data_IF_815888025371
#
_entry.id   IF_815888025371
#
_cell.length_a   1.000
_cell.length_b   1.000
_cell.length_c   1.000
_cell.angle_alpha   90.00
_cell.angle_beta   90.00
_cell.angle_gamma   90.00
#
_symmetry.space_group_name_H-M   'P 1'
#
loop_
_entity.id
_entity.type
_entity.pdbx_description
1 polymer ?
#
# COMPACT_ATOMS: atom_id res chain seq x y z
N UNK A 1 22.05 -24.70 -10.03
CA UNK A 1 20.68 -23.87 -9.36
C UNK A 1 20.05 -22.87 -10.67
N UNK A 2 19.23 -23.68 -10.64
CA UNK A 2 18.13 -23.14 -11.97
C UNK A 2 18.18 -21.50 -12.08
N UNK A 3 18.29 -20.74 -13.07
CA UNK A 3 18.26 -19.52 -13.29
C UNK A 3 16.94 -18.63 -12.99
N UNK A 4 15.90 -19.44 -13.29
CA UNK A 4 14.11 -19.18 -13.39
C UNK A 4 13.57 -19.51 -12.04
N UNK A 5 14.22 -19.71 -11.08
CA UNK A 5 13.46 -19.30 -9.66
C UNK A 5 12.59 -18.38 -9.23
N UNK A 6 11.17 -18.55 -9.69
CA UNK A 6 10.29 -17.65 -9.19
C UNK A 6 10.25 -17.37 -8.29
N UNK A 7 10.14 -15.70 -7.22
CA UNK A 7 9.67 -15.69 -5.91
C UNK A 7 8.17 -16.10 -5.22
N UNK A 8 8.49 -17.10 -4.22
CA UNK A 8 7.71 -18.17 -4.20
C UNK A 8 6.28 -17.41 -3.57
N UNK A 9 4.82 -17.31 -3.91
CA UNK A 9 3.88 -16.94 -3.11
C UNK A 9 3.75 -17.01 -1.73
N UNK A 10 3.84 -15.59 -1.18
CA UNK A 10 3.12 -15.84 0.77
C UNK A 10 1.68 -15.90 0.50
N UNK A 11 1.23 -16.59 1.30
CA UNK A 11 -0.45 -16.37 1.18
C UNK A 11 -0.49 -15.20 1.83
N UNK A 12 -1.06 -13.76 1.72
CA UNK A 12 -1.71 -12.80 2.12
C UNK A 12 -2.92 -13.62 2.66
N UNK A 13 -3.27 -13.53 4.01
CA UNK A 13 -4.41 -13.75 4.78
C UNK A 13 -5.46 -12.33 4.75
N UNK A 14 -5.92 -11.75 3.86
CA UNK A 14 -7.00 -10.77 4.73
C UNK A 14 -7.41 -10.48 2.94
N UNK A 15 -9.00 -10.55 2.66
CA UNK A 15 -9.99 -10.10 2.03
C UNK A 15 -10.79 -8.56 2.74
N UNK A 16 -10.07 -7.56 3.74
CA UNK A 16 -10.40 -7.03 4.31
C UNK A 16 -9.61 -5.59 4.13
N UNK A 17 -9.52 -5.02 2.99
CA UNK A 17 -8.55 -4.03 2.23
C UNK A 17 -8.99 -2.78 3.38
N UNK A 18 -9.71 -2.97 3.77
CA UNK A 18 -10.28 -1.66 5.46
C UNK A 18 -10.51 -2.69 6.26
N UNK A 19 -8.83 -2.93 6.76
CA UNK A 19 -9.40 -3.96 8.63
C UNK A 19 -10.30 -3.22 9.30
N UNK A 20 -11.40 -3.50 9.69
CA UNK A 20 -11.63 -3.26 11.22
C UNK A 20 -11.68 -4.20 11.87
N UNK A 21 -10.45 -4.39 12.90
CA UNK A 21 -9.97 -5.66 13.92
C UNK A 21 -10.76 -5.39 14.98
N UNK A 22 -11.06 -6.94 15.43
CA UNK A 22 -11.91 -7.30 16.21
C UNK A 22 -11.01 -7.26 17.77
N UNK A 23 -9.54 -7.21 17.12
CA UNK A 23 -8.66 -7.11 18.03
C UNK A 23 -7.66 -5.37 18.31
N UNK A 24 -8.02 -4.52 19.35
CA UNK A 24 -7.48 -3.56 19.18
C UNK A 24 -6.04 -3.57 19.37
N UNK A 25 -5.37 -4.73 20.45
CA UNK A 25 -4.11 -4.83 20.44
C UNK A 25 -3.42 -4.56 19.08
N UNK A 26 -3.55 -5.71 17.90
CA UNK A 26 -3.21 -5.65 16.96
C UNK A 26 -3.18 -4.56 16.13
N UNK A 27 -3.59 -3.87 16.27
CA UNK A 27 -4.28 -2.19 15.57
C UNK A 27 -3.44 -1.33 16.51
N UNK A 28 -3.01 -1.07 17.42
CA UNK A 28 -1.93 -0.51 17.79
C UNK A 28 -0.80 -0.39 17.51
N UNK A 29 -0.56 -2.03 17.67
CA UNK A 29 1.00 -2.50 17.04
C UNK A 29 1.64 -2.34 15.74
N UNK A 30 0.16 -2.60 14.74
CA UNK A 30 0.70 -1.73 13.30
C UNK A 30 0.80 -0.33 13.34
N UNK A 31 -0.25 0.23 14.15
CA UNK A 31 0.41 2.13 13.79
C UNK A 31 1.41 2.37 14.39
N UNK A 32 1.59 1.57 15.46
CA UNK A 32 3.19 1.72 15.72
C UNK A 32 4.32 1.65 15.27
N UNK A 33 4.12 0.26 14.40
CA UNK A 33 5.41 -0.17 13.40
C UNK A 33 5.17 1.00 12.33
N UNK A 34 4.31 1.27 12.49
CA UNK A 34 4.57 2.58 10.75
C UNK A 34 4.66 3.74 11.13
N UNK A 35 5.06 4.60 12.70
CA UNK A 35 5.42 5.45 13.31
C UNK A 35 6.97 5.17 13.27
N UNK A 36 7.86 3.84 13.20
CA UNK A 36 8.95 3.26 12.92
C UNK A 36 9.36 2.37 12.23
N UNK A 37 9.75 2.99 11.01
CA UNK A 37 9.59 2.01 9.41
C UNK A 37 11.02 1.35 9.75
N UNK A 38 11.72 0.47 9.39
CA UNK A 38 12.65 -0.34 9.38
C UNK A 38 13.59 0.41 7.77
N UNK A 39 12.89 0.27 7.19
CA UNK A 39 13.07 0.91 5.93
C UNK A 39 11.86 1.89 4.97
N UNK A 40 12.22 3.29 4.46
CA UNK A 40 11.71 3.82 3.89
C UNK A 40 12.26 4.62 2.66
N UNK A 41 11.14 4.81 1.93
CA UNK A 41 11.53 5.96 0.12
C UNK A 41 10.61 7.08 -0.01
N UNK A 42 11.20 8.09 0.37
CA UNK A 42 10.67 9.16 0.10
C UNK A 42 10.77 9.74 -1.16
N UNK A 43 9.77 10.11 -2.01
CA UNK A 43 9.57 10.60 -3.06
C UNK A 43 8.99 12.25 -3.47
N UNK A 44 9.36 13.22 -3.59
CA UNK A 44 8.51 14.40 -3.84
C UNK A 44 8.01 14.57 -5.50
N UNK A 45 6.64 15.16 -6.07
CA UNK A 45 5.87 15.11 -6.66
C UNK A 45 5.52 16.26 -6.71
N UNK A 46 4.53 16.48 -7.78
CA UNK A 46 3.66 17.73 -7.68
C UNK A 46 2.42 16.96 -8.15
N UNK A 47 1.32 17.27 -7.19
CA UNK A 47 -0.01 17.02 -7.36
C UNK A 47 -0.61 16.50 -8.77
N UNK A 48 -0.23 18.26 -9.11
CA UNK A 48 -0.92 18.70 -10.82
C UNK A 48 -0.26 17.90 -12.17
N UNK A 49 0.56 17.31 -11.86
CA UNK A 49 1.69 16.49 -13.04
C UNK A 49 2.44 18.16 -13.58
N UNK A 50 3.31 17.69 -14.59
CA UNK A 50 4.37 18.19 -15.43
C UNK A 50 3.47 19.77 -16.28
N UNK A 51 2.59 19.32 -16.38
CA UNK A 51 1.80 20.29 -17.09
C UNK A 51 0.87 21.69 -16.28
N UNK A 52 0.99 21.23 -15.21
CA UNK A 52 0.71 22.27 -14.02
C UNK A 52 1.45 23.60 -14.65
N UNK A 53 0.16 24.58 -14.68
CA UNK A 53 0.56 25.95 -14.28
C UNK A 53 0.32 26.97 -13.98
N UNK A 54 1.13 28.08 -13.49
CA UNK A 54 1.37 29.63 -12.79
C UNK A 54 1.54 28.97 -11.01
N UNK A 55 0.92 29.24 -10.21
CA UNK A 55 1.02 28.64 -8.84
C UNK A 55 0.74 26.96 -8.70
N UNK A 56 0.51 26.42 -9.68
CA UNK A 56 0.07 24.92 -9.55
C UNK A 56 1.57 24.07 -9.80
N UNK A 57 2.93 24.90 -10.46
CA UNK A 57 3.67 24.41 -11.19
C UNK A 57 5.05 23.76 -9.87
N UNK A 58 5.13 24.91 -8.85
CA UNK A 58 5.19 24.97 -7.35
C UNK A 58 4.95 23.96 -6.80
N UNK A 59 4.18 23.66 -6.43
CA UNK A 59 3.65 22.90 -5.49
C UNK A 59 4.16 21.29 -5.42
N UNK A 60 4.86 20.73 -3.85
CA UNK A 60 5.47 20.20 -4.49
C UNK A 60 4.54 18.95 -3.31
N UNK A 61 4.17 17.72 -2.94
CA UNK A 61 3.75 16.85 -2.54
C UNK A 61 5.02 15.58 -1.84
N UNK A 62 4.88 15.16 -0.91
CA UNK A 62 5.89 13.56 -1.00
C UNK A 62 4.85 12.30 -0.53
N UNK A 63 4.98 11.80 -1.66
CA UNK A 63 5.04 10.62 -1.31
C UNK A 63 5.48 9.35 -0.47
N UNK A 64 5.65 8.71 0.53
CA UNK A 64 6.38 7.90 1.56
C UNK A 64 5.56 6.16 1.56
N UNK A 65 6.33 5.69 1.15
CA UNK A 65 6.87 4.08 1.18
C UNK A 65 7.65 3.91 2.69
N UNK A 66 7.01 3.08 3.49
CA UNK A 66 7.69 2.77 4.77
C UNK A 66 7.50 0.26 4.37
N UNK A 67 8.55 0.23 4.93
CA UNK A 67 8.56 -1.12 5.06
C UNK A 67 8.86 -1.42 6.00
N UNK A 68 8.07 -2.11 7.05
CA UNK A 68 8.25 -2.86 8.64
C UNK A 68 7.92 -3.59 8.61
N UNK A 69 9.20 -4.29 9.54
CA UNK A 69 9.57 -5.92 9.96
C UNK A 69 8.59 -5.80 11.83
N UNK A 70 7.14 -6.42 11.67
CA UNK A 70 6.64 -6.21 12.42
C UNK A 70 6.80 -7.73 13.46
N UNK A 71 7.50 -8.03 14.86
CA UNK A 71 6.90 -8.74 15.63
C UNK A 71 5.61 -9.07 16.56
N UNK A 72 5.01 -10.03 16.50
CA UNK A 72 4.02 -9.86 17.52
C UNK A 72 3.88 -11.37 18.40
N UNK A 73 4.58 -11.18 19.79
CA UNK A 73 4.90 -11.40 20.84
C UNK A 73 3.40 -12.13 21.13
N UNK A 74 2.92 -13.33 21.98
CA UNK A 74 1.96 -14.03 22.09
C UNK A 74 0.51 -14.16 21.09
N UNK A 75 1.24 -13.77 19.98
CA UNK A 75 0.12 -14.07 18.98
C UNK A 75 0.87 -16.21 18.53
N UNK A 76 -0.25 -16.92 18.92
CA UNK A 76 -0.47 -18.58 18.82
C UNK A 76 -0.70 -19.39 17.45
N UNK A 77 0.34 -20.03 16.65
CA UNK A 77 0.25 -19.88 15.32
C UNK A 77 -0.31 -21.77 15.26
N UNK A 78 -1.32 -21.69 16.15
CA UNK A 78 -1.69 -23.29 16.05
C UNK A 78 -0.51 -24.32 16.13
N UNK A 79 0.13 -24.47 16.77
CA UNK A 79 1.61 -25.58 16.23
C UNK A 79 2.42 -25.11 17.50
N UNK A 80 2.93 -25.84 17.86
CA UNK A 80 3.88 -25.62 19.24
C UNK A 80 5.14 -25.42 18.52
N UNK A 81 5.32 -24.31 18.54
CA UNK A 81 6.78 -23.36 18.59
C UNK A 81 7.01 -22.14 19.41
N UNK A 82 8.78 -22.18 19.64
CA UNK A 82 8.81 -20.74 20.51
C UNK A 82 9.14 -19.88 19.69
N UNK A 83 9.00 -19.90 18.46
CA UNK A 83 9.33 -18.53 17.60
C UNK A 83 8.41 -17.55 17.51
N UNK A 84 8.73 -16.51 17.43
CA UNK A 84 7.54 -15.33 17.98
C UNK A 84 7.37 -15.16 16.41
N UNK A 85 5.80 -14.89 16.12
CA UNK A 85 5.17 -14.35 14.41
C UNK A 85 5.58 -13.81 14.11
N UNK A 86 5.50 -13.32 12.81
CA UNK A 86 6.04 -12.33 12.71
C UNK A 86 5.53 -11.61 11.27
N UNK A 87 5.48 -10.27 10.90
CA UNK A 87 4.73 -9.72 9.52
C UNK A 87 5.77 -8.42 9.15
N UNK A 88 5.63 -8.50 7.35
CA UNK A 88 5.89 -7.39 7.19
C UNK A 88 5.10 -6.66 6.53
N UNK A 89 4.84 -5.29 6.95
CA UNK A 89 4.02 -4.27 7.09
C UNK A 89 4.87 -3.38 5.59
N UNK A 90 4.29 -3.19 4.66
CA UNK A 90 4.46 -1.70 3.59
C UNK A 90 3.15 -1.11 3.95
N UNK A 91 3.66 0.67 4.10
CA UNK A 91 2.13 1.55 4.09
C UNK A 91 2.93 2.46 3.68
N UNK A 92 1.73 3.20 3.31
CA UNK A 92 1.74 4.67 2.26
C UNK A 92 1.34 6.01 2.74
N UNK A 93 2.19 6.80 2.96
CA UNK A 93 1.60 8.32 3.13
C UNK A 93 1.44 8.93 2.03
N UNK A 94 0.70 10.07 2.28
CA UNK A 94 1.13 11.37 1.19
C UNK A 94 1.13 12.22 1.73
N UNK A 95 2.84 13.77 2.14
CA UNK A 95 2.76 14.17 3.17
C UNK A 95 2.63 15.70 1.73
N UNK A 96 2.49 16.73 2.77
CA UNK A 96 2.69 18.79 1.96
C UNK A 96 3.05 19.20 3.00
N UNK A 97 3.62 20.42 2.43
CA UNK A 97 4.06 21.33 3.15
C UNK A 97 3.52 22.29 4.31
N UNK A 98 2.24 22.58 3.95
CA UNK A 98 1.06 23.20 4.84
C UNK A 98 0.77 22.24 6.25
N UNK A 99 0.79 20.62 5.71
CA UNK A 99 0.22 20.12 6.56
C UNK A 99 -1.62 20.29 6.89
N UNK A 100 -2.04 19.29 7.58
CA UNK A 100 -3.57 19.75 7.42
C UNK A 100 -4.32 18.29 6.78
N UNK A 101 -5.53 18.96 6.54
CA UNK A 101 -6.36 18.24 5.39
C UNK A 101 -6.04 18.46 4.21
N UNK A 102 -6.47 17.26 3.29
CA UNK A 102 -6.67 17.43 1.64
C UNK A 102 -7.45 18.48 1.44
N UNK A 103 -8.71 18.43 1.84
CA UNK A 103 -9.79 19.62 1.69
C UNK A 103 -8.83 21.57 1.50
N UNK A 104 -8.16 21.37 2.27
CA UNK A 104 -7.26 22.86 2.27
C UNK A 104 -6.30 22.73 1.29
N UNK A 105 -5.72 21.97 0.59
CA UNK A 105 -5.06 21.91 -0.16
C UNK A 105 -5.23 21.71 -1.82
N UNK A 106 -6.69 21.08 -1.73
CA UNK A 106 -6.70 21.25 -3.39
C UNK A 106 -8.35 21.71 -3.57
N UNK A 107 -8.95 21.79 -2.23
CA UNK A 107 -10.20 22.51 -2.35
C UNK A 107 -11.29 21.44 -1.69
N UNK A 108 -12.55 22.16 -1.13
CA UNK A 108 -13.30 21.29 -0.46
C UNK A 108 -14.50 20.49 -1.43
N UNK A 109 -14.76 21.11 -2.46
CA UNK A 109 -15.83 20.18 -3.34
C UNK A 109 -14.60 19.65 -4.59
N UNK A 110 -13.51 19.40 -4.11
CA UNK A 110 -12.33 18.33 -5.52
C UNK A 110 -12.10 17.12 -4.84
N UNK A 111 -12.61 16.38 -5.36
CA UNK A 111 -12.63 15.03 -5.36
C UNK A 111 -11.14 14.15 -5.04
N UNK A 112 -10.54 13.82 -4.48
CA UNK A 112 -9.12 13.01 -4.89
C UNK A 112 -8.86 11.62 -4.44
N UNK A 113 -8.93 11.02 -5.80
CA UNK A 113 -9.18 9.82 -5.88
C UNK A 113 -7.74 8.96 -6.10
N UNK A 114 -7.48 7.62 -5.46
CA UNK A 114 -6.04 7.05 -5.27
C UNK A 114 -6.49 5.66 -5.71
N UNK A 115 -5.76 4.84 -6.70
CA UNK A 115 -6.05 3.52 -6.49
C UNK A 115 -4.43 3.12 -6.89
N UNK A 116 -4.16 2.10 -6.01
CA UNK A 116 -3.03 1.18 -6.31
C UNK A 116 -3.34 0.32 -6.89
N UNK A 117 -2.28 -0.03 -7.36
CA UNK A 117 -1.75 -1.52 -7.88
C UNK A 117 -1.53 -2.86 -6.81
N UNK A 118 -2.13 -3.26 -6.37
CA UNK A 118 -1.75 -4.42 -5.78
C UNK A 118 -1.50 -5.95 -6.17
N UNK A 119 -0.45 -6.63 -5.98
CA UNK A 119 0.04 -7.31 -6.76
C UNK A 119 0.30 -8.75 -5.44
N UNK A 120 -0.94 -9.74 -5.51
CA UNK A 120 -0.92 -10.70 -4.44
C UNK A 120 0.38 -11.59 -4.65
N UNK A 121 0.90 -11.91 -6.22
CA UNK A 121 2.26 -11.75 -6.01
C UNK A 121 3.39 -11.70 -6.09
N UNK A 122 3.38 -10.41 -6.18
CA UNK A 122 4.32 -9.78 -6.13
C UNK A 122 4.46 -9.54 -7.92
N UNK A 123 5.78 -8.69 -8.55
CA UNK A 123 5.67 -8.40 -9.88
C UNK A 123 6.84 -9.51 -10.02
N UNK A 124 6.83 -9.66 -11.47
CA UNK A 124 7.86 -10.48 -12.11
C UNK A 124 9.59 -9.84 -11.79
N UNK A 125 10.19 -10.84 -11.40
CA UNK A 125 11.39 -10.02 -11.16
C UNK A 125 11.90 -8.68 -12.34
N UNK A 126 12.16 -9.10 -13.37
CA UNK A 126 12.25 -8.63 -14.62
C UNK A 126 11.91 -7.24 -14.57
N UNK A 127 10.65 -7.19 -14.55
CA UNK A 127 9.92 -5.97 -14.32
C UNK A 127 10.42 -5.12 -12.83
N UNK A 128 10.42 -6.09 -11.33
CA UNK A 128 10.82 -4.91 -10.71
C UNK A 128 12.13 -4.64 -10.86
N UNK A 129 13.10 -5.11 -11.39
CA UNK A 129 14.62 -5.17 -11.19
C UNK A 129 14.76 -3.80 -12.37
N UNK A 130 13.87 -3.95 -13.34
CA UNK A 130 13.84 -2.39 -14.18
C UNK A 130 13.95 -1.25 -14.07
N UNK A 131 12.65 -1.22 -12.59
CA UNK A 131 13.06 0.15 -11.76
C UNK A 131 14.25 0.07 -11.12
N UNK A 132 15.50 0.78 -10.71
CA UNK A 132 16.79 0.89 -10.19
C UNK A 132 17.14 1.99 -9.43
N UNK A 133 17.79 2.11 -8.71
CA UNK A 133 18.18 3.17 -8.07
C UNK A 133 18.73 4.77 -8.37
N UNK A 134 19.20 4.57 -9.64
CA UNK A 134 18.47 5.68 -10.60
C UNK A 134 17.72 6.21 -10.96
N UNK A 135 16.63 5.61 -10.50
CA UNK A 135 15.15 5.84 -10.70
C UNK A 135 14.33 6.35 -9.58
N UNK A 136 15.43 6.43 -8.68
CA UNK A 136 14.75 6.27 -6.80
C UNK A 136 14.29 7.69 -6.85
N UNK A 137 14.79 9.06 -7.42
CA UNK A 137 14.37 9.95 -7.34
C UNK A 137 12.97 10.39 -8.44
N UNK A 138 12.78 9.53 -9.24
CA UNK A 138 11.91 9.41 -10.28
C UNK A 138 10.42 9.00 -9.70
N UNK A 139 9.07 9.24 -9.86
CA UNK A 139 7.93 8.55 -9.96
C UNK A 139 7.79 7.94 -11.29
N UNK A 140 8.63 7.89 -12.05
CA UNK A 140 7.81 7.17 -13.93
C UNK A 140 8.19 5.91 -13.43
N UNK A 141 6.73 4.94 -13.79
CA UNK A 141 6.66 4.16 -14.15
C UNK A 141 7.34 3.28 -15.77
N UNK A 142 7.77 4.60 -16.28
CA UNK A 142 7.90 4.16 -17.71
C UNK A 142 9.01 3.05 -17.83
N UNK A 143 10.63 2.76 -16.72
CA UNK A 143 11.47 2.31 -16.67
C UNK A 143 10.87 0.36 -16.46
N UNK A 144 9.87 0.29 -15.48
CA UNK A 144 9.38 -0.92 -15.16
C UNK A 144 7.92 -1.07 -15.93
N UNK A 145 7.21 -0.44 -16.70
CA UNK A 145 5.95 -0.67 -17.15
C UNK A 145 5.93 -0.30 -18.85
N UNK A 146 6.90 0.83 -19.19
CA UNK A 146 7.22 1.17 -20.74
C UNK A 146 5.88 1.73 -20.84
N UNK A 147 6.50 2.81 -21.76
CA UNK A 147 5.40 4.28 -21.85
C UNK A 147 3.91 3.90 -22.45
N UNK A 148 4.09 3.05 -23.28
CA UNK A 148 2.55 2.53 -23.60
C UNK A 148 1.72 1.87 -22.89
N UNK A 149 2.08 1.01 -21.39
CA UNK A 149 1.61 0.46 -20.40
C UNK A 149 0.89 1.71 -19.72
N UNK A 150 2.40 2.69 -19.10
CA UNK A 150 1.63 3.77 -18.84
C UNK A 150 0.77 4.82 -19.26
N UNK A 151 0.62 4.86 -20.46
CA UNK A 151 -0.22 5.47 -21.50
C UNK A 151 -1.72 4.80 -21.22
N UNK A 152 -2.14 3.90 -21.54
CA UNK A 152 -3.34 3.17 -20.92
C UNK A 152 -3.85 3.29 -19.41
N UNK A 153 -3.10 3.17 -18.63
CA UNK A 153 -3.44 3.24 -17.25
C UNK A 153 -3.34 4.96 -16.68
N UNK A 154 -2.83 6.01 -17.63
CA UNK A 154 -2.93 7.03 -17.11
C UNK A 154 -4.86 7.90 -17.72
N UNK A 155 -4.84 6.84 -18.83
CA UNK A 155 -6.50 6.87 -19.44
C UNK A 155 -7.37 6.07 -18.90
N UNK A 156 -7.01 5.53 -17.81
CA UNK A 156 -7.67 5.00 -16.87
C UNK A 156 -9.03 5.73 -15.98
N UNK A 157 -10.15 6.15 -16.25
CA UNK A 157 -10.82 7.02 -15.76
C UNK A 157 -11.29 7.00 -14.25
N UNK A 158 -10.72 7.36 -13.67
CA UNK A 158 -11.43 7.16 -11.80
C UNK A 158 -12.40 8.28 -11.29
N UNK A 159 -12.10 9.50 -11.99
CA UNK A 159 -13.15 10.81 -12.08
C UNK A 159 -14.41 10.75 -12.89
N UNK A 160 -15.47 10.31 -12.48
CA UNK A 160 -17.20 11.13 -13.22
C UNK A 160 -17.19 12.08 -12.71
N UNK A 161 -18.04 13.39 -13.23
CA UNK A 161 -18.76 14.35 -13.06
C UNK A 161 -19.38 14.35 -11.62
N UNK A 162 -19.27 13.28 -11.00
CA UNK A 162 -20.10 13.07 -9.84
C UNK A 162 -18.92 12.78 -8.40
N UNK A 163 -17.59 13.47 -8.65
CA UNK A 163 -16.54 12.19 -8.12
C UNK A 163 -15.73 10.83 -8.45
N UNK A 164 -14.97 10.44 -7.61
CA UNK A 164 -14.16 9.13 -7.76
C UNK A 164 -15.40 8.33 -7.83
N UNK A 165 -15.26 7.25 -8.80
CA UNK A 165 -16.08 6.39 -9.69
C UNK A 165 -15.38 4.97 -8.90
N UNK A 166 -16.40 4.21 -8.14
CA UNK A 166 -16.16 2.87 -8.08
C UNK A 166 -16.19 2.03 -8.91
N UNK A 167 -17.35 1.96 -10.07
CA UNK A 167 -16.83 0.90 -11.08
C UNK A 167 -15.93 1.12 -12.21
N UNK A 168 -15.25 1.98 -12.14
CA UNK A 168 -13.77 2.68 -13.04
C UNK A 168 -12.72 1.99 -11.66
N UNK A 169 -12.77 2.40 -10.29
CA UNK A 169 -11.96 1.70 -9.30
C UNK A 169 -12.09 0.46 -8.77
N UNK A 170 -13.19 -0.51 -9.62
CA UNK A 170 -12.94 -1.83 -9.31
C UNK A 170 -13.39 -2.82 -10.16
N UNK A 171 -13.25 -2.77 -11.67
CA UNK A 171 -13.37 -3.61 -12.41
C UNK A 171 -12.24 -3.66 -13.75
N UNK A 172 -11.42 -2.58 -14.29
CA UNK A 172 -10.56 -2.72 -14.91
C UNK A 172 -9.26 -3.13 -14.11
N UNK A 173 -8.88 -4.25 -14.49
CA UNK A 173 -7.65 -4.82 -14.06
C UNK A 173 -6.46 -4.19 -14.98
N UNK A 174 -5.61 -3.72 -14.54
CA UNK A 174 -3.99 -3.14 -15.64
C UNK A 174 -3.75 -4.18 -16.23
N UNK A 175 -3.29 -5.64 -15.99
CA UNK A 175 -3.42 -6.83 -16.69
C UNK A 175 -3.93 -6.80 -17.93
N UNK A 176 -4.79 -6.55 -17.81
CA UNK A 176 -6.18 -7.19 -19.31
C UNK A 176 -5.62 -5.84 -20.19
N UNK A 177 -4.66 -4.50 -20.05
CA UNK A 177 -4.67 -3.90 -20.99
C UNK A 177 -3.72 -4.79 -21.87
N UNK A 178 -3.58 -4.63 -23.35
CA UNK A 178 -2.91 -5.28 -24.14
C UNK A 178 -1.57 -4.63 -24.34
N UNK A 179 -1.14 -3.16 -24.06
CA UNK A 179 -0.04 -2.81 -23.64
C UNK A 179 0.45 -2.65 -22.52
N UNK A 180 -0.24 -3.60 -21.09
CA UNK A 180 0.79 -3.93 -19.97
C UNK A 180 0.88 -5.29 -20.23
N UNK A 181 0.73 -6.29 -21.20
CA UNK A 181 0.90 -7.32 -21.13
C UNK A 181 2.14 -8.14 -20.91
N UNK A 182 3.38 -7.44 -21.30
CA UNK A 182 5.03 -7.40 -20.81
C UNK A 182 5.13 -7.51 -19.57
N UNK A 183 4.60 -6.77 -19.10
CA UNK A 183 4.98 -6.05 -17.98
C UNK A 183 4.32 -6.50 -16.65
N UNK A 184 2.69 -6.80 -17.03
CA UNK A 184 1.52 -6.90 -16.11
C UNK A 184 0.93 -8.50 -15.90
N UNK A 185 0.46 -9.08 -17.23
CA UNK A 185 0.50 -10.50 -17.98
C UNK A 185 1.32 -11.79 -16.94
N UNK A 186 2.94 -10.96 -17.22
CA UNK A 186 3.66 -11.89 -16.33
C UNK A 186 3.46 -11.95 -14.79
N UNK A 187 3.15 -11.63 -14.32
CA UNK A 187 2.93 -11.06 -12.79
C UNK A 187 1.35 -12.07 -12.21
N UNK A 188 0.96 -12.25 -13.63
CA UNK A 188 -0.60 -13.26 -13.66
C UNK A 188 -0.66 -14.65 -13.66
N UNK A 189 0.87 -14.93 -14.23
CA UNK A 189 1.46 -16.01 -14.57
C UNK A 189 2.41 -16.25 -13.03
N UNK A 190 2.80 -16.46 -12.57
CA UNK A 190 3.47 -16.55 -11.36
C UNK A 190 2.30 -17.70 -10.25
N UNK A 191 2.42 -19.08 -11.02
CA UNK A 191 2.08 -19.82 -10.13
C UNK A 191 0.84 -20.08 -9.64
N UNK A 192 -0.31 -20.17 -10.22
CA UNK A 192 -1.26 -21.48 -9.90
C UNK A 192 -2.08 -21.05 -8.67
N UNK A 193 -1.16 -19.80 -7.78
CA UNK A 193 -2.38 -19.72 -6.53
C UNK A 193 -3.53 -18.05 -7.12
N UNK A 194 -4.54 -18.28 -6.86
CA UNK A 194 -5.68 -17.02 -7.42
C UNK A 194 -5.37 -15.82 -7.54
N UNK A 195 -5.12 -15.53 -8.93
CA UNK A 195 -5.16 -14.52 -10.17
C UNK A 195 -4.87 -13.60 -9.27
N UNK A 196 -4.01 -13.20 -9.45
CA UNK A 196 -2.78 -11.63 -8.81
C UNK A 196 -4.50 -10.37 -9.55
N UNK A 197 -5.07 -10.70 -8.73
CA UNK A 197 -6.25 -9.60 -8.91
C UNK A 197 -5.56 -8.05 -8.93
N UNK A 198 -4.97 -7.54 -9.59
CA UNK A 198 -5.47 -5.72 -9.33
C UNK A 198 -6.56 -5.39 -8.91
N UNK A 199 -7.01 -6.12 -7.65
CA UNK A 199 -8.04 -5.20 -7.17
C UNK A 199 -8.06 -3.91 -6.57
N UNK A 200 -8.17 -2.95 -7.56
CA UNK A 200 -7.89 -1.70 -7.68
C UNK A 200 -9.03 -1.52 -5.72
N UNK A 201 -7.80 -1.14 -5.33
CA UNK A 201 -8.13 -0.18 -3.44
C UNK A 201 -8.31 1.27 -3.95
N UNK A 202 -9.67 1.74 -3.80
CA UNK A 202 -9.49 3.22 -3.89
C UNK A 202 -10.36 3.83 -3.07
N UNK A 203 -10.37 5.01 -2.76
CA UNK A 203 -11.41 5.17 -2.45
C UNK A 203 -11.45 7.60 -2.81
N UNK A 204 -12.61 7.90 -2.55
CA UNK A 204 -12.69 9.29 -2.47
C UNK A 204 -11.89 9.75 -0.89
N UNK A 205 -10.66 10.66 -1.01
CA UNK A 205 -9.99 11.08 0.23
C UNK A 205 -10.30 12.46 0.74
N UNK A 206 -11.68 12.64 -0.17
CA UNK A 206 -11.83 14.16 0.21
C UNK A 206 -13.24 14.16 0.83
N UNK A 207 -14.02 13.84 2.03
CA UNK A 207 -14.89 13.65 2.13
C UNK A 207 -15.78 14.80 1.98
N UNK A 208 -15.56 15.74 1.78
CA UNK A 208 -15.96 16.88 1.69
C UNK A 208 -16.76 17.40 -0.31
N UNK A 209 -16.11 16.39 -1.07
CA UNK A 209 -16.42 16.48 -2.28
C UNK A 209 -17.94 16.30 -2.40
N UNK A 210 -18.46 15.04 -1.19
CA UNK A 210 -20.29 15.03 -1.73
C UNK A 210 -19.95 13.36 -2.60
N UNK A 211 -18.77 12.87 -2.78
CA UNK A 211 -19.16 11.32 -3.25
C UNK A 211 -19.69 10.52 -2.15
N UNK A 212 -20.63 9.79 -3.04
CA UNK A 212 -21.65 8.44 -2.04
C UNK A 212 -20.77 7.58 -2.26
N UNK A 213 -19.11 7.49 -2.36
CA UNK A 213 -18.51 6.22 -1.86
C UNK A 213 -19.13 5.95 -0.54
N UNK A 214 -18.71 4.97 0.38
CA UNK A 214 -18.92 3.64 1.27
C UNK A 214 -17.49 4.31 2.16
N UNK A 215 -16.17 4.27 1.36
CA UNK A 215 -14.85 4.90 1.74
C UNK A 215 -14.46 6.11 1.89
N UNK A 216 -15.46 7.52 2.07
CA UNK A 216 -15.31 8.69 2.20
C UNK A 216 -14.57 8.40 4.19
N UNK A 217 -13.21 9.32 3.77
CA UNK A 217 -12.72 9.88 4.98
C UNK A 217 -11.49 10.99 4.39
N UNK A 218 -10.85 12.15 5.47
CA UNK A 218 -10.67 12.99 4.78
C UNK A 218 -8.93 12.39 5.20
N UNK A 219 -8.26 12.78 4.11
CA UNK A 219 -7.22 12.28 4.79
C UNK A 219 -6.05 13.60 4.80
N UNK A 220 -5.45 13.27 5.87
CA UNK A 220 -4.48 14.56 7.02
C UNK A 220 -2.94 14.53 6.38
N UNK A 221 -2.16 14.76 5.87
CA UNK A 221 -0.74 15.17 6.01
C UNK A 221 0.13 14.43 6.28
N UNK A 222 0.89 13.31 6.06
CA UNK A 222 1.29 12.40 6.49
C UNK A 222 0.29 10.75 6.80
N UNK A 223 -0.60 11.15 7.17
CA UNK A 223 -1.43 9.96 7.57
C UNK A 223 -1.75 8.80 6.24
N UNK A 224 -1.33 7.89 6.96
CA UNK A 224 -1.53 6.35 5.99
C UNK A 224 -2.83 6.09 5.82
N UNK A 225 -2.74 6.03 4.64
CA UNK A 225 -3.53 6.28 3.25
C UNK A 225 -3.93 4.58 2.82
N UNK A 226 -2.78 3.62 2.81
CA UNK A 226 -2.73 2.27 1.98
C UNK A 226 -1.70 1.84 3.48
N UNK A 227 -2.28 0.63 3.35
CA UNK A 227 -0.94 -0.71 4.07
C UNK A 227 -1.11 -1.77 3.28
N UNK A 228 -0.25 -2.80 3.18
CA UNK A 228 -0.28 -3.94 2.49
C UNK A 228 0.87 -5.01 3.63
N UNK A 229 0.32 -6.00 3.69
CA UNK A 229 0.91 -7.03 4.96
C UNK A 229 1.35 -8.30 4.06
N UNK A 230 2.71 -8.65 4.35
CA UNK A 230 2.80 -10.68 4.40
C UNK A 230 1.51 -11.02 5.36
N UNK A 231 1.94 -12.66 4.55
CA UNK A 231 1.03 -13.61 5.74
C UNK A 231 1.98 -13.48 6.53
N UNK A 232 1.40 -14.46 8.28
CA UNK A 232 2.27 -14.31 9.58
C UNK A 232 3.30 -15.43 9.06
N UNK A 233 4.59 -15.10 9.31
CA UNK A 233 6.11 -16.24 8.98
C UNK A 233 6.67 -16.63 10.75
N UNK A 234 6.83 -18.09 10.50
CA UNK A 234 7.64 -18.09 11.79
C UNK A 234 9.40 -17.93 11.84
N UNK A 235 9.69 -17.48 12.99
CA UNK A 235 10.88 -16.99 12.78
C UNK A 235 12.64 -18.25 12.21
N UNK A 236 12.46 -18.38 11.20
CA UNK A 236 14.14 -18.51 10.47
C UNK A 236 14.44 -17.74 9.88
N UNK A 237 15.74 -17.48 9.74
CA UNK A 237 16.25 -16.50 9.20
C UNK A 237 15.89 -16.05 7.70
N UNK A 238 15.92 -17.23 7.04
CA UNK A 238 15.79 -17.29 5.58
C UNK A 238 14.29 -16.95 5.10
N UNK A 239 13.12 -17.10 6.03
CA UNK A 239 11.94 -17.13 5.37
C UNK A 239 11.75 -15.45 5.98
N UNK A 240 12.28 -15.04 7.02
CA UNK A 240 12.53 -13.58 7.30
C UNK A 240 13.07 -12.18 6.45
N UNK A 241 14.19 -12.88 6.05
CA UNK A 241 14.94 -12.27 4.83
C UNK A 241 14.07 -12.32 3.45
N UNK A 242 13.50 -13.36 3.13
CA UNK A 242 12.75 -13.54 1.64
C UNK A 242 12.01 -12.51 1.84
N UNK A 243 10.84 -12.88 2.79
CA UNK A 243 9.71 -11.47 2.95
C UNK A 243 9.77 -10.41 3.33
N UNK A 244 11.43 -9.80 3.72
CA UNK A 244 11.65 -8.36 3.85
C UNK A 244 12.35 -8.09 2.25
N UNK A 245 13.17 -9.40 1.79
CA UNK A 245 13.73 -8.72 0.84
C UNK A 245 12.49 -8.64 -0.60
N UNK A 246 11.72 -9.43 -0.57
CA UNK A 246 10.40 -9.51 -1.34
C UNK A 246 9.55 -7.91 -0.87
N UNK A 247 9.15 -7.42 0.29
CA UNK A 247 8.64 -6.79 0.53
C UNK A 247 9.22 -5.17 0.43
N UNK A 248 10.25 -5.17 0.53
CA UNK A 248 11.53 -4.14 0.45
C UNK A 248 11.54 -3.51 -1.13
N UNK A 249 11.64 -4.53 -2.24
CA UNK A 249 12.49 -4.77 -3.70
C UNK A 249 10.55 -4.58 -3.76
N UNK A 250 9.98 -5.07 -3.72
CA UNK A 250 8.44 -4.60 -4.91
C UNK A 250 8.03 -3.65 -5.00
N UNK A 251 8.05 -3.84 -6.51
CA UNK A 251 7.96 -1.83 -7.30
C UNK A 251 6.05 -1.76 -6.50
N UNK A 252 6.15 -0.52 -6.53
CA UNK A 252 5.05 0.36 -5.64
C UNK A 252 4.35 1.36 -6.82
N UNK A 253 2.99 0.79 -7.15
CA UNK A 253 2.20 1.82 -7.74
C UNK A 253 1.39 2.26 -7.47
N UNK A 254 0.77 3.37 -7.80
CA UNK A 254 -0.34 4.21 -7.28
C UNK A 254 -0.20 5.43 -8.76
N UNK A 255 -1.97 5.02 -8.95
CA UNK A 255 -2.69 6.31 -10.04
C UNK A 255 -2.79 6.96 -9.20
N UNK A 256 -3.37 8.49 -9.24
CA UNK A 256 -4.24 9.41 -8.49
C UNK A 256 -4.40 10.39 -9.25
N UNK A 257 -5.26 10.70 -9.07
CA UNK A 257 -6.71 11.50 -10.35
C UNK A 257 -6.95 12.76 -9.18
N UNK A 258 -7.09 13.66 -9.27
CA UNK A 258 -7.84 14.87 -8.80
C UNK A 258 -8.01 16.05 -10.40
N UNK A 259 -8.91 17.29 -9.50
CA UNK A 259 -8.55 18.05 -10.70
C UNK A 259 -8.32 19.36 -9.70
N UNK A 260 -7.74 20.02 -10.96
CA UNK A 260 -7.06 21.36 -11.23
C UNK A 260 -7.35 22.67 -11.38
N UNK A 261 -8.06 23.72 -10.62
CA UNK A 261 -8.62 24.88 -11.07
C UNK A 261 -7.34 26.05 -11.79
N UNK A 262 -7.94 25.97 -12.90
CA UNK A 262 -7.08 26.83 -14.07
C UNK A 262 -8.19 27.80 -14.25
N UNK A 263 -7.38 28.87 -14.91
CA UNK A 263 -7.81 29.95 -15.70
C UNK A 263 -9.08 29.53 -16.74
N UNK A 264 -8.57 28.70 -17.49
CA UNK A 264 -9.27 27.89 -18.09
C UNK A 264 -10.71 26.91 -18.54
N UNK A 265 -10.73 26.70 -16.56
CA UNK A 265 -11.59 25.85 -16.39
C UNK A 265 -11.06 24.90 -15.29
N UNK A 266 -11.80 23.69 -14.82
CA UNK A 266 -11.68 22.79 -13.96
C UNK A 266 -10.58 21.24 -15.25
N UNK A 267 -9.35 21.32 -15.01
CA UNK A 267 -9.10 20.66 -15.87
C UNK A 267 -8.21 19.16 -14.94
N UNK A 268 -8.88 17.78 -15.41
CA UNK A 268 -8.59 16.43 -14.71
C UNK A 268 -7.25 16.60 -15.14
N UNK A 269 -6.15 15.95 -13.61
CA UNK A 269 -4.99 15.62 -13.63
C UNK A 269 -5.12 14.12 -13.21
N UNK A 270 -4.23 13.62 -14.30
CA UNK A 270 -3.78 11.65 -13.84
C UNK A 270 -2.51 11.24 -13.10
N UNK A 271 -2.33 10.74 -12.98
CA UNK A 271 -0.61 10.38 -12.37
C UNK A 271 -0.12 8.90 -11.95
N UNK A 272 0.36 8.44 -12.66
CA UNK A 272 0.88 7.26 -12.05
C UNK A 272 2.54 7.59 -11.69
N UNK A 273 2.17 7.30 -10.20
CA UNK A 273 3.51 7.35 -9.43
C UNK A 273 4.16 5.78 -9.34
N UNK A 274 5.40 5.49 -9.62
CA UNK A 274 5.75 4.56 -9.23
C UNK A 274 7.45 4.52 -8.05
N UNK A 275 7.74 3.87 -7.16
CA UNK A 275 8.70 3.57 -6.58
C UNK A 275 9.00 2.51 -6.08
N UNK A 276 10.31 2.03 -5.58
CA UNK A 276 10.85 1.13 -4.45
C UNK A 276 11.78 1.22 -3.37
N UNK A 277 11.60 0.78 -2.20
CA UNK A 277 12.22 1.01 -0.80
C UNK A 277 13.66 0.52 -1.51
N UNK A 278 14.00 -0.71 -1.60
CA UNK A 278 15.34 -1.06 -2.02
C UNK A 278 15.98 -0.90 -1.26
N UNK A 279 16.45 -1.58 0.03
CA UNK A 279 17.33 -1.80 1.37
C UNK A 279 18.13 -2.91 0.70
N UNK A 280 18.87 -2.77 0.66
CA UNK A 280 20.02 -4.45 0.52
C UNK A 280 20.16 -4.67 2.03
N UNK A 281 20.12 -5.86 2.51
CA UNK A 281 20.28 -6.49 4.04
C UNK A 281 19.16 -6.29 4.63
N UNK A 282 18.57 -7.16 5.49
CA UNK A 282 17.89 -7.53 6.56
C UNK A 282 18.47 -6.79 8.06
N UNK A 283 18.86 -6.14 8.29
CA UNK A 283 19.17 -5.85 9.81
C UNK A 283 18.84 -6.98 11.10
N UNK A 284 17.74 -7.31 10.99
CA UNK A 284 16.78 -8.37 12.04
C UNK A 284 16.18 -7.80 12.90
N UNK A 285 15.93 -6.01 12.71
CA UNK A 285 15.61 -5.13 13.98
C UNK A 285 13.92 -5.06 13.45
N UNK A 286 13.27 -6.17 14.45
CA UNK A 286 12.13 -6.29 14.73
C UNK A 286 11.63 -5.05 15.03
N UNK A 287 10.53 -4.26 14.71
CA UNK A 287 10.32 -3.09 15.80
C UNK A 287 9.39 -4.09 16.98
N UNK A 288 10.05 -4.34 18.18
CA UNK A 288 9.59 -5.05 19.15
C UNK A 288 8.52 -4.47 20.06
N UNK A 289 7.21 -4.43 19.70
CA UNK A 289 6.26 -3.79 20.66
C UNK A 289 6.18 -4.45 21.62
N UNK A 290 6.60 -4.29 23.45
CA UNK A 290 5.63 -4.77 24.57
C UNK A 290 3.95 -4.97 24.50
N UNK A 291 3.17 -6.08 24.12
CA UNK A 291 2.20 -5.53 24.52
C UNK A 291 2.05 -6.15 26.23
N UNK A 292 1.47 -5.33 26.89
CA UNK A 292 1.52 -5.54 28.49
C UNK A 292 -0.12 -6.21 27.70
N UNK A 293 -0.32 -7.72 28.60
CA UNK A 293 -1.35 -7.97 29.01
C UNK A 293 -1.94 -7.70 30.15
N UNK A 294 -3.02 -7.13 29.76
CA UNK A 294 -3.93 -6.38 31.00
C UNK A 294 -4.92 -7.50 31.24
N UNK A 295 -3.93 -8.00 32.28
CA UNK A 295 -4.75 -8.93 33.12
C UNK A 295 -6.33 -9.47 32.74
N UNK A 296 -6.60 -10.45 31.50
CA UNK A 296 -7.50 -11.73 31.94
C UNK A 296 -7.26 -12.02 33.44
N UNK A 297 -7.65 -11.64 34.25
CA UNK A 297 -8.13 -12.57 35.67
C UNK A 297 -9.23 -13.41 35.23
N UNK A 298 -8.67 -14.84 34.89
CA UNK A 298 -9.58 -16.08 35.30
C UNK A 298 -10.18 -16.14 36.45
N UNK A 299 -11.47 -15.44 36.70
CA UNK A 299 -11.92 -15.49 38.19
C UNK A 299 -12.52 -17.36 37.60
N UNK A 300 -11.58 -18.11 37.88
CA UNK A 300 -12.54 -19.56 38.52
C UNK A 300 -12.83 -19.57 39.51
N UNK A 301 -14.30 -19.09 39.78
CA UNK A 301 -14.82 -19.29 40.66
C UNK A 301 -15.31 -20.81 41.10
N UNK A 302 -14.19 -20.88 42.09
CA UNK A 302 -13.97 -22.38 43.21
C UNK A 302 -15.87 -22.18 43.58
N UNK A 303 -16.89 -23.01 42.81
CA UNK A 303 -17.78 -23.33 43.31
C UNK A 303 -17.27 -24.67 44.09
N UNK A 304 -17.33 -24.57 45.20
CA UNK A 304 -17.89 -25.45 46.24
C UNK A 304 -18.76 -25.66 46.94
N UNK A 305 -19.58 -26.70 46.08
CA UNK A 305 -21.04 -27.18 46.26
C UNK A 305 -21.17 -28.14 47.63
N UNK A 306 -21.01 -27.43 48.15
CA UNK A 306 -21.27 -27.93 49.95
C UNK A 306 -23.22 -28.24 49.29
N UNK A 307 -23.15 -29.71 49.62
CA UNK A 307 -24.97 -30.27 49.82
C UNK A 307 -24.20 -31.15 50.80
N UNK A 308 -25.46 -31.10 51.65
CA UNK A 308 -25.72 -31.47 53.15
C UNK A 308 -25.54 -33.26 52.60
#
# INVERSE_FOLDING_TARGET
MDENQLIYPFYLVGNDFFWKPSDPEAYDLTKAAVLNPNATRSISFNPYGENADGNLSDVSWTWRVNVTDIALPGVEMGHETDAIPRLIATTHDFSWPDGGNISSQIGEDVPFCVKSGHFWSGFARNVTNAFTEDDASSTSCIPALGAACVSAILDDDMLEDDGCSLRSMGMDRWDRLPQCSRSLDYAEWAEGVDRGTLIPHGGDFNNKSGSNLSSNWELTSGQMFMYEQTGLYETGADEADRAWKNASRALQIVLMQTYAETEEGRQKTSQLLCTRVDTGEYEGRAAAVSVSLGMVVVATVLVMGLVM
#
